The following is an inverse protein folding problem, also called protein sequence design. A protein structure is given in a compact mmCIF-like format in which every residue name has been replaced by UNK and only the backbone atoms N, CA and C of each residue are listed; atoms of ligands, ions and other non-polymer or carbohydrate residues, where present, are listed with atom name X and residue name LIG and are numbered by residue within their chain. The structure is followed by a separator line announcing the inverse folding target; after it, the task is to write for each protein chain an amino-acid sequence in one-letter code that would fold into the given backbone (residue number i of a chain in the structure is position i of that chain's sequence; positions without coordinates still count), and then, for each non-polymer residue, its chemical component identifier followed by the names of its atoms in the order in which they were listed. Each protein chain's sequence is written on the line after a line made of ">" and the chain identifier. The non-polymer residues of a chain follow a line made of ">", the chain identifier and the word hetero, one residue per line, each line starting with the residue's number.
data_IF_792688233756
#
_entry.id   IF_792688233756
#
_cell.length_a   1.000
_cell.length_b   1.000
_cell.length_c   1.000
_cell.angle_alpha   90.00
_cell.angle_beta   90.00
_cell.angle_gamma   90.00
#
_symmetry.space_group_name_H-M   'P 1'
#
loop_
_entity.id
_entity.type
_entity.pdbx_description
1 polymer ?
#
# COMPACT_ATOMS: atom_id res chain seq x y z
N UNK A 1 -31.93 -1.93 49.69
CA UNK A 1 -30.75 -2.72 49.09
C UNK A 1 -30.68 -2.81 47.75
N UNK A 2 -30.10 -1.73 47.48
CA UNK A 2 -30.08 -2.08 45.34
C UNK A 2 -28.59 -2.93 45.21
N UNK A 3 -29.45 -4.23 44.71
CA UNK A 3 -27.97 -5.16 43.96
C UNK A 3 -27.36 -3.99 42.92
N UNK A 4 -26.33 -3.96 43.02
CA UNK A 4 -24.82 -3.34 41.74
C UNK A 4 -25.03 -4.90 41.04
N UNK A 5 -25.51 -4.62 39.75
CA UNK A 5 -25.25 -5.27 38.58
C UNK A 5 -24.43 -4.26 38.07
N UNK A 6 -22.94 -4.20 38.46
CA UNK A 6 -22.05 -3.65 37.12
C UNK A 6 -21.85 -5.05 36.01
N UNK A 7 -22.23 -4.37 35.05
CA UNK A 7 -21.50 -5.19 33.93
C UNK A 7 -20.40 -5.33 33.56
N UNK A 8 -19.50 -6.50 33.61
CA UNK A 8 -18.35 -6.54 32.94
C UNK A 8 -18.18 -6.01 31.63
N UNK A 9 -17.80 -5.07 30.96
CA UNK A 9 -17.67 -4.40 29.73
C UNK A 9 -16.64 -5.54 29.49
N UNK A 10 -16.41 -6.12 28.71
CA UNK A 10 -14.87 -6.69 28.53
C UNK A 10 -14.28 -5.85 27.50
N UNK A 11 -13.83 -4.60 27.60
CA UNK A 11 -13.44 -3.72 26.36
C UNK A 11 -12.17 -4.37 25.87
N UNK A 12 -12.00 -5.26 25.33
CA UNK A 12 -10.96 -6.26 24.45
C UNK A 12 -10.94 -5.39 22.89
N UNK A 13 -10.74 -4.10 22.80
CA UNK A 13 -9.80 -3.77 21.75
C UNK A 13 -9.13 -4.09 21.12
N UNK A 14 -9.13 -5.18 20.92
CA UNK A 14 -7.97 -5.88 19.46
C UNK A 14 -7.39 -4.70 18.47
N UNK A 15 -5.97 -4.44 18.65
CA UNK A 15 -5.82 -3.22 18.02
C UNK A 15 -5.31 -4.59 16.30
N UNK A 16 -6.08 -4.49 15.73
CA UNK A 16 -5.40 -5.23 14.26
C UNK A 16 -4.20 -4.51 13.58
N UNK A 17 -3.67 -4.93 12.85
CA UNK A 17 -2.38 -4.40 12.21
C UNK A 17 -2.71 -4.09 10.30
N UNK A 18 -1.94 -2.96 9.95
CA UNK A 18 -2.79 -2.87 8.50
C UNK A 18 -2.48 -3.79 7.67
N UNK A 19 -1.96 -4.93 7.87
CA UNK A 19 -2.18 -5.94 6.57
C UNK A 19 -3.19 -6.61 7.11
N UNK A 20 -3.79 -6.53 8.44
CA UNK A 20 -5.10 -7.34 8.55
C UNK A 20 -6.29 -6.12 8.77
N UNK A 21 -5.97 -5.51 8.16
CA UNK A 21 -7.31 -4.24 8.06
C UNK A 21 -7.41 -3.43 6.39
N UNK A 22 -6.44 -4.40 6.11
CA UNK A 22 -6.81 -4.36 4.29
C UNK A 22 -7.32 -5.66 4.18
N UNK A 23 -7.01 -6.61 4.39
CA UNK A 23 -7.35 -8.48 4.04
C UNK A 23 -8.90 -8.19 5.07
N UNK A 24 -9.46 -7.44 5.70
CA UNK A 24 -10.56 -7.28 6.73
C UNK A 24 -12.07 -6.41 5.49
N UNK A 25 -11.03 -5.37 4.69
CA UNK A 25 -11.66 -4.06 3.33
C UNK A 25 -11.68 -5.09 2.40
N UNK A 26 -10.77 -5.81 2.06
CA UNK A 26 -10.88 -5.80 0.61
C UNK A 26 -10.72 -7.26 0.63
N UNK A 27 -10.64 -8.28 1.61
CA UNK A 27 -10.83 -9.60 1.25
C UNK A 27 -9.90 -10.61 0.68
N UNK A 28 -8.43 -9.69 0.44
CA UNK A 28 -7.11 -10.02 0.13
C UNK A 28 -6.09 -9.87 0.65
N UNK A 29 -4.69 -10.13 0.85
CA UNK A 29 -3.76 -10.31 1.50
C UNK A 29 -3.22 -8.47 0.89
N UNK A 30 -2.42 -8.20 1.91
CA UNK A 30 -1.80 -6.29 1.45
C UNK A 30 -1.23 -6.73 0.55
N UNK A 31 -0.17 -7.75 0.25
CA UNK A 31 0.71 -8.23 -1.20
C UNK A 31 0.27 -8.04 -2.53
N UNK A 32 -0.82 -9.10 -2.22
CA UNK A 32 -2.14 -9.06 -3.91
C UNK A 32 -2.73 -8.29 -4.04
N UNK A 33 -3.18 -7.40 -2.99
CA UNK A 33 -4.06 -5.52 -2.83
C UNK A 33 -2.79 -5.11 -3.80
N UNK A 34 -1.54 -4.60 -3.23
CA UNK A 34 -0.54 -4.23 -3.44
C UNK A 34 -0.18 -4.47 -5.41
N UNK A 35 -0.27 -5.51 -5.42
CA UNK A 35 0.41 -6.06 -7.21
C UNK A 35 -0.94 -5.77 -8.36
N UNK A 36 -1.97 -5.64 -7.47
CA UNK A 36 -3.39 -5.16 -8.47
C UNK A 36 -3.44 -3.89 -8.58
N UNK A 37 -3.18 -3.48 -7.32
CA UNK A 37 -3.46 -1.98 -7.75
C UNK A 37 -2.12 -0.98 -8.57
N UNK A 38 -0.94 -1.38 -8.39
CA UNK A 38 0.44 -1.46 -9.19
C UNK A 38 -0.31 -2.28 -10.82
N UNK A 39 -0.82 -3.15 -11.00
CA UNK A 39 -0.61 -3.48 -12.43
C UNK A 39 -2.29 -2.45 -12.90
N UNK A 40 -2.91 -2.58 -11.98
CA UNK A 40 -4.50 -1.12 -12.39
C UNK A 40 -3.98 0.56 -12.97
N UNK A 41 -2.53 0.61 -11.90
CA UNK A 41 -2.25 2.00 -12.41
C UNK A 41 -1.58 2.13 -13.50
N UNK A 42 -0.31 1.57 -13.57
CA UNK A 42 0.13 1.65 -15.20
C UNK A 42 -0.75 1.02 -16.07
N UNK A 43 -1.85 0.38 -16.46
CA UNK A 43 -2.67 0.14 -17.09
C UNK A 43 -3.31 1.62 -17.62
N UNK A 44 -3.72 1.89 -16.59
CA UNK A 44 -4.49 3.06 -17.09
C UNK A 44 -3.70 4.64 -16.87
N UNK A 45 -2.64 4.59 -16.29
CA UNK A 45 -1.72 5.95 -17.02
C UNK A 45 -1.38 5.42 -18.03
N UNK A 46 -1.17 4.39 -18.59
CA UNK A 46 -0.90 4.19 -20.22
C UNK A 46 -1.57 4.21 -20.97
N UNK A 47 -2.69 4.14 -20.38
CA UNK A 47 -4.11 4.26 -21.58
C UNK A 47 -4.64 5.67 -21.58
N UNK A 48 -4.02 6.71 -20.42
CA UNK A 48 -4.50 8.20 -20.11
C UNK A 48 -5.77 8.16 -20.01
N UNK A 49 -6.54 7.00 -19.14
CA UNK A 49 -7.48 7.24 -18.55
C UNK A 49 -7.84 7.76 -17.00
N UNK A 50 -6.31 7.62 -16.57
CA UNK A 50 -6.08 7.98 -15.01
C UNK A 50 -5.50 9.30 -15.24
N UNK A 51 -5.42 10.49 -14.38
CA UNK A 51 -4.98 10.99 -14.52
C UNK A 51 -4.92 11.42 -12.95
N UNK A 52 -3.78 11.56 -12.48
CA UNK A 52 -3.36 12.01 -11.26
C UNK A 52 -2.65 12.64 -10.87
N UNK A 53 -2.48 13.74 -9.65
CA UNK A 53 -1.73 14.75 -9.34
C UNK A 53 0.02 14.67 -9.41
N UNK A 54 0.53 15.59 -9.31
CA UNK A 54 1.94 15.65 -9.47
C UNK A 54 2.25 14.54 -7.94
N UNK A 55 1.70 15.60 -7.00
CA UNK A 55 2.30 15.42 -5.96
C UNK A 55 1.94 13.87 -5.57
N UNK A 56 0.75 13.16 -6.06
CA UNK A 56 0.38 11.76 -5.56
C UNK A 56 1.33 10.97 -6.34
N UNK A 57 1.27 11.18 -7.59
CA UNK A 57 2.82 10.42 -8.30
C UNK A 57 3.76 10.67 -7.89
N UNK A 58 4.07 11.56 -7.00
CA UNK A 58 5.63 11.37 -6.26
C UNK A 58 5.40 10.70 -5.22
N UNK A 59 4.48 10.60 -4.56
CA UNK A 59 4.20 9.85 -3.54
C UNK A 59 4.20 8.37 -4.10
N UNK A 60 3.56 7.69 -4.63
CA UNK A 60 3.36 6.29 -5.31
C UNK A 60 4.62 6.29 -5.69
N UNK A 61 5.60 7.06 -6.38
CA UNK A 61 7.10 6.44 -6.68
C UNK A 61 7.99 6.51 -5.67
N UNK A 62 7.80 6.79 -4.69
CA UNK A 62 8.74 6.93 -3.34
C UNK A 62 7.86 5.69 -2.73
N UNK A 63 6.78 5.45 -2.38
CA UNK A 63 6.13 3.93 -1.71
C UNK A 63 6.26 2.64 -3.15
N UNK A 64 6.45 3.09 -4.09
CA UNK A 64 6.80 1.80 -4.86
C UNK A 64 8.66 1.51 -5.06
N UNK A 65 9.63 2.82 -4.50
CA UNK A 65 10.88 2.30 -4.09
C UNK A 65 11.32 1.84 -2.93
N UNK A 66 10.63 2.47 -2.09
CA UNK A 66 10.45 1.64 -0.71
C UNK A 66 10.21 0.02 -0.47
N UNK A 67 9.30 -0.27 -1.09
CA UNK A 67 8.70 -1.90 -1.49
C UNK A 67 10.35 -2.38 -1.40
N UNK A 68 10.42 -2.22 -2.70
CA UNK A 68 11.16 -2.41 -3.65
C UNK A 68 12.74 -2.61 -3.34
N UNK A 69 13.20 -1.59 -2.88
CA UNK A 69 14.89 -1.20 -2.40
C UNK A 69 14.92 -0.90 -0.93
N UNK A 70 13.82 -1.19 0.21
CA UNK A 70 14.00 -0.71 1.51
C UNK A 70 14.12 0.37 2.23
N UNK A 71 14.70 1.02 2.71
CA UNK A 71 14.59 2.63 3.15
C UNK A 71 15.38 3.21 2.52
N UNK A 72 15.11 4.43 2.32
CA UNK A 72 16.20 5.71 1.73
C UNK A 72 17.16 5.62 1.87
N UNK A 73 18.54 5.02 1.21
CA UNK A 73 20.27 5.48 0.84
C UNK A 73 20.92 6.34 0.63
N UNK A 74 21.34 7.23 0.27
CA UNK A 74 21.95 8.07 -0.36
C UNK A 74 22.90 7.83 -1.87
N UNK A 75 22.58 6.18 -1.63
CA UNK A 75 23.26 5.69 -3.01
C UNK A 75 22.13 5.30 -3.89
N UNK A 76 21.08 5.55 -3.37
CA UNK A 76 19.69 4.62 -4.67
C UNK A 76 19.21 5.90 -5.64
N UNK A 77 20.13 6.64 -5.95
CA UNK A 77 19.60 8.12 -6.87
C UNK A 77 19.38 7.19 -8.30
N UNK A 78 19.57 6.32 -8.69
CA UNK A 78 19.87 5.81 -10.11
C UNK A 78 18.11 4.81 -10.93
N UNK A 79 17.19 4.86 -10.15
CA UNK A 79 16.20 3.96 -10.37
C UNK A 79 15.18 5.09 -11.08
N UNK A 80 15.05 4.76 -12.60
CA UNK A 80 13.90 5.58 -13.20
C UNK A 80 12.18 5.42 -12.61
N UNK A 81 11.62 6.73 -13.65
CA UNK A 81 10.06 6.50 -13.07
C UNK A 81 9.01 5.57 -12.58
N UNK A 82 9.77 4.71 -12.98
CA UNK A 82 9.50 3.03 -12.72
C UNK A 82 9.88 2.33 -13.68
N UNK A 83 11.14 1.51 -13.66
CA UNK A 83 12.27 0.71 -13.93
C UNK A 83 11.45 -0.51 -13.57
N UNK A 84 10.34 -0.93 -14.86
CA UNK A 84 9.66 -1.98 -15.25
C UNK A 84 9.74 -2.58 -16.61
N UNK A 85 9.90 -1.35 -17.61
CA UNK A 85 10.66 -1.99 -18.40
C UNK A 85 12.04 -2.52 -18.12
N UNK A 86 12.20 -3.90 -17.71
CA UNK A 86 13.30 -4.55 -17.94
C UNK A 86 14.01 -4.33 -18.69
N UNK A 87 15.36 -4.38 -18.33
CA UNK A 87 17.00 -4.49 -19.08
C UNK A 87 16.64 -6.11 -19.78
N UNK A 88 15.49 -6.05 -20.63
CA UNK A 88 15.55 -6.86 -21.95
C UNK A 88 16.33 -6.28 -22.98
N UNK A 89 17.36 -5.90 -23.12
CA UNK A 89 18.26 -5.69 -24.18
C UNK A 89 18.90 -7.13 -24.10
N UNK A 90 18.71 -7.66 -25.67
CA UNK A 90 19.15 -8.84 -26.17
C UNK A 90 21.01 -8.79 -25.86
#
# INVERSE_FOLDING_TARGET
>A
MSSETDGIINNNHVKLTEAQLVYSEFGFPLEDCYKIAVKYYKEKERSGELTISYDDRVKLMALSKQVRLGPFSDGCEGAGWFDLVGSDMT
#
